data_IF_238410493834
#
_entry.id   IF_238410493834
#
_cell.length_a   1.000
_cell.length_b   1.000
_cell.length_c   1.000
_cell.angle_alpha   90.00
_cell.angle_beta   90.00
_cell.angle_gamma   90.00
#
_symmetry.space_group_name_H-M   'P 1'
#
loop_
_entity.id
_entity.type
_entity.pdbx_description
1 polymer ?
#
# COMPACT_ATOMS: atom_id res chain seq x y z
N UNK A 1 -5.43 -9.28 6.44
CA UNK A 1 -5.44 -7.92 7.81
C UNK A 1 -6.45 -7.74 9.04
N UNK A 2 -7.29 -7.21 8.81
CA UNK A 2 -8.72 -7.22 9.09
C UNK A 2 -9.11 -8.58 10.11
N UNK A 3 -9.21 -9.54 9.20
CA UNK A 3 -9.52 -10.91 9.92
C UNK A 3 -8.64 -11.55 11.50
N UNK A 4 -7.31 -10.23 11.29
CA UNK A 4 -6.17 -11.17 11.90
C UNK A 4 -5.46 -10.10 13.03
N UNK A 5 -6.74 -8.96 13.32
CA UNK A 5 -6.81 -7.85 14.58
C UNK A 5 -6.33 -6.54 13.78
N UNK A 6 -6.15 -6.29 12.17
CA UNK A 6 -6.11 -4.75 12.32
C UNK A 6 -6.71 -4.06 12.89
N UNK A 7 -6.38 -3.04 13.39
CA UNK A 7 -6.87 -1.72 14.04
C UNK A 7 -7.33 -0.94 12.79
N UNK A 8 -6.73 -0.48 12.02
CA UNK A 8 -6.40 0.10 10.65
C UNK A 8 -6.50 -0.54 9.50
N UNK A 9 -6.52 -0.16 8.66
CA UNK A 9 -6.21 -0.41 7.87
C UNK A 9 -6.44 0.67 6.36
N UNK A 10 -5.31 1.49 5.68
CA UNK A 10 -4.99 1.88 4.44
C UNK A 10 -5.13 1.31 3.27
N UNK A 11 -5.88 1.43 2.50
CA UNK A 11 -6.86 0.15 1.49
C UNK A 11 -6.62 1.41 0.43
N UNK A 12 -5.22 1.46 -0.23
CA UNK A 12 -4.48 2.39 -1.38
C UNK A 12 -4.62 1.40 -2.42
N UNK A 13 -5.16 2.07 -3.50
CA UNK A 13 -5.51 1.54 -4.79
C UNK A 13 -5.28 3.10 -6.12
N UNK A 14 -4.31 3.25 -7.38
CA UNK A 14 -4.99 3.74 -8.09
C UNK A 14 -6.04 4.00 -9.20
N UNK A 15 -6.88 2.82 -9.00
CA UNK A 15 -7.82 2.69 -9.88
C UNK A 15 -8.90 3.25 -9.14
N UNK A 16 -10.09 2.95 -9.29
CA UNK A 16 -11.61 3.58 -8.78
C UNK A 16 -12.71 2.45 -8.89
N UNK A 17 -13.61 2.73 -7.79
CA UNK A 17 -14.01 1.37 -7.10
C UNK A 17 -14.04 0.38 -7.31
N UNK A 18 -12.69 -0.02 -7.27
CA UNK A 18 -12.26 -1.45 -7.30
C UNK A 18 -12.56 -2.12 -5.49
N UNK A 19 -12.25 -1.22 -4.22
CA UNK A 19 -13.18 -2.10 -2.80
C UNK A 19 -14.41 -2.20 -3.00
N UNK A 20 -14.24 -3.88 -2.58
CA UNK A 20 -15.84 -3.93 -1.98
C UNK A 20 -16.60 -3.84 -1.10
N UNK A 21 -17.35 -2.80 -1.21
CA UNK A 21 -18.50 -2.76 -0.42
C UNK A 21 -18.38 -2.50 1.06
N UNK A 22 -17.90 -3.45 1.45
CA UNK A 22 -17.90 -4.29 2.69
C UNK A 22 -16.99 -3.91 3.20
N UNK A 23 -16.03 -3.89 2.87
CA UNK A 23 -15.03 -3.48 3.15
C UNK A 23 -14.88 -1.52 3.18
N UNK A 24 -14.84 -1.36 2.00
CA UNK A 24 -15.17 0.36 2.03
C UNK A 24 -16.30 0.47 3.62
N UNK A 25 -16.93 -0.04 3.61
CA UNK A 25 -18.08 0.48 4.85
C UNK A 25 -17.70 -0.07 6.82
N UNK A 26 -16.34 -0.84 6.96
CA UNK A 26 -15.67 -1.30 7.68
C UNK A 26 -15.19 0.19 8.41
N UNK A 27 -15.13 0.28 9.27
CA UNK A 27 -14.89 1.88 10.19
C UNK A 27 -13.51 1.66 10.54
N UNK A 28 -12.49 0.48 10.33
CA UNK A 28 -11.10 0.44 10.36
C UNK A 28 -10.42 0.59 9.04
N UNK A 29 -11.13 0.55 7.83
CA UNK A 29 -10.62 0.68 6.93
C UNK A 29 -10.66 2.43 5.80
N UNK A 30 -9.93 2.95 5.66
CA UNK A 30 -9.66 4.25 4.88
C UNK A 30 -10.04 3.34 3.96
N UNK A 31 -10.22 4.17 2.69
CA UNK A 31 -9.67 3.91 1.41
C UNK A 31 -9.58 5.08 0.52
N UNK A 32 -8.39 4.91 0.04
CA UNK A 32 -7.28 5.55 -0.81
C UNK A 32 -7.39 5.44 -2.22
N UNK A 33 -8.47 5.29 -3.18
CA UNK A 33 -8.53 5.02 -4.42
C UNK A 33 -8.24 6.11 -4.69
N UNK A 34 -7.71 6.31 -6.78
CA UNK A 34 -7.23 7.21 -7.09
C UNK A 34 -5.77 7.79 -6.43
N UNK A 35 -5.25 6.88 -5.73
CA UNK A 35 -4.48 7.82 -4.89
C UNK A 35 -2.67 6.81 -5.61
N UNK A 36 -1.65 7.65 -6.36
CA UNK A 36 -0.88 6.91 -6.58
C UNK A 36 0.45 6.67 -5.61
N UNK A 37 0.43 5.68 -4.67
CA UNK A 37 1.11 6.27 -3.60
C UNK A 37 2.99 5.93 -4.17
N UNK A 38 2.98 6.36 -4.94
CA UNK A 38 4.91 6.48 -5.63
C UNK A 38 4.70 8.31 -4.87
N UNK A 39 3.68 9.39 -4.75
CA UNK A 39 3.73 10.51 -4.39
C UNK A 39 3.36 10.45 -2.89
N UNK A 40 3.18 9.73 -2.34
CA UNK A 40 2.72 9.19 -0.48
C UNK A 40 3.52 10.17 0.45
N UNK A 41 3.02 10.64 1.10
CA UNK A 41 3.44 11.53 1.99
C UNK A 41 2.88 11.06 3.60
N UNK A 42 4.01 11.27 4.02
CA UNK A 42 3.44 10.92 6.02
C UNK A 42 2.04 11.46 6.00
N UNK A 43 2.12 12.75 6.01
CA UNK A 43 0.71 13.27 6.55
C UNK A 43 0.06 12.85 5.32
N UNK A 44 -0.34 12.20 4.72
CA UNK A 44 -1.90 11.60 3.82
C UNK A 44 -2.54 10.07 4.53
N UNK A 45 -1.62 9.81 5.86
CA UNK A 45 -2.03 9.16 6.70
C UNK A 45 -2.45 9.89 8.36
N UNK A 46 -3.16 9.57 9.01
CA UNK A 46 -3.82 9.97 10.20
C UNK A 46 -2.73 9.43 11.21
N UNK A 47 -2.25 8.47 10.86
CA UNK A 47 -1.80 7.24 12.30
C UNK A 47 -0.62 6.62 11.15
N UNK A 48 0.85 6.81 11.72
CA UNK A 48 2.04 5.79 11.38
C UNK A 48 1.60 4.75 11.15
N UNK A 49 1.20 3.29 9.98
CA UNK A 49 1.30 2.06 9.93
C UNK A 49 2.76 1.26 10.01
N UNK A 50 2.46 0.41 11.30
CA UNK A 50 3.64 -0.18 11.58
C UNK A 50 3.80 -1.90 10.42
N UNK A 51 2.71 -1.66 9.39
CA UNK A 51 3.36 -3.27 8.74
C UNK A 51 2.40 -3.12 7.39
N UNK A 52 3.31 -2.95 6.36
CA UNK A 52 2.80 -3.16 5.16
C UNK A 52 2.46 -4.26 3.94
N UNK A 53 1.40 -4.21 3.33
CA UNK A 53 1.49 -5.41 2.37
C UNK A 53 1.85 -4.42 0.96
N UNK A 54 2.30 -5.12 -0.16
CA UNK A 54 2.85 -4.57 -1.16
C UNK A 54 2.11 -5.54 -2.45
N UNK A 55 1.53 -5.29 -2.78
CA UNK A 55 0.71 -6.25 -4.40
C UNK A 55 0.25 -5.17 -5.27
N UNK A 56 1.35 -4.67 -6.16
CA UNK A 56 0.80 -3.80 -7.61
C UNK A 56 1.48 -4.13 -8.86
N UNK A 57 1.08 -3.81 -9.71
CA UNK A 57 1.25 -4.12 -11.27
C UNK A 57 2.07 -3.10 -11.96
N UNK A 58 2.78 -3.73 -12.94
CA UNK A 58 2.84 -2.41 -14.18
C UNK A 58 4.09 -1.28 -13.20
N UNK A 59 4.98 -1.53 -12.56
CA UNK A 59 5.41 -0.49 -11.01
C UNK A 59 6.50 -1.77 -10.80
N UNK A 60 7.81 -1.06 -10.71
CA UNK A 60 8.71 -1.42 -9.68
C UNK A 60 8.91 -0.99 -8.67
N UNK A 61 8.33 -2.16 -7.01
CA UNK A 61 8.74 -1.94 -5.73
C UNK A 61 10.11 -0.97 -5.47
N UNK A 62 10.86 -0.61 -6.98
CA UNK A 62 12.12 0.12 -5.86
C UNK A 62 11.54 1.81 -6.36
N UNK A 63 10.68 1.93 -6.85
CA UNK A 63 9.85 2.96 -6.81
C UNK A 63 8.36 3.45 -5.65
N UNK A 64 8.15 2.06 -4.87
CA UNK A 64 7.18 1.95 -4.11
C UNK A 64 7.99 2.32 -2.54
N UNK A 65 8.90 1.52 -2.35
CA UNK A 65 9.62 1.40 -1.07
C UNK A 65 10.49 2.39 -0.88
N UNK A 66 10.99 3.54 -1.35
CA UNK A 66 11.24 4.55 -0.64
C UNK A 66 9.99 6.14 -0.70
N UNK A 67 8.97 5.91 -0.92
CA UNK A 67 8.23 6.32 -0.40
C UNK A 67 7.59 5.89 1.25
N UNK A 68 7.53 4.19 1.08
CA UNK A 68 7.10 3.21 1.94
C UNK A 68 7.67 3.79 3.09
N UNK A 69 9.27 3.63 3.22
CA UNK A 69 10.12 4.21 4.02
C UNK A 69 9.87 5.35 4.90
N UNK A 70 9.43 6.13 4.27
CA UNK A 70 9.28 7.66 4.65
C UNK A 70 7.70 7.60 5.75
N UNK A 71 6.88 6.45 5.23
CA UNK A 71 5.78 6.41 6.18
C UNK A 71 5.82 5.61 7.38
N UNK A 72 6.27 4.36 6.78
CA UNK A 72 6.29 3.29 7.78
C UNK A 72 6.66 3.80 8.94
N UNK A 73 6.49 2.95 10.07
CA UNK A 73 7.11 2.83 11.43
C UNK A 73 8.54 2.56 11.28
N UNK A 74 9.24 3.26 11.84
CA UNK A 74 10.66 2.13 12.35
C UNK A 74 10.29 0.99 13.25
N UNK A 75 11.12 0.56 12.72
CA UNK A 75 11.22 -1.79 12.88
C UNK A 75 9.48 -1.91 11.96
N UNK A 76 9.19 -1.48 11.59
CA UNK A 76 7.48 -1.78 10.68
C UNK A 76 7.84 -2.69 9.99
N UNK A 77 7.00 -4.15 9.83
CA UNK A 77 7.30 -5.15 8.71
C UNK A 77 6.89 -4.64 7.61
N UNK A 78 7.02 -5.52 6.47
CA UNK A 78 6.69 -5.44 4.80
C UNK A 78 6.83 -6.91 4.29
N UNK A 79 5.37 -7.25 3.72
CA UNK A 79 5.25 -8.14 3.35
C UNK A 79 4.96 -7.44 1.51
N UNK A 80 6.36 -7.66 0.86
CA UNK A 80 6.31 -7.26 -0.56
C UNK A 80 6.34 -8.37 -1.59
N UNK A 81 5.30 -8.62 -2.46
CA UNK A 81 5.41 -9.53 -4.06
C UNK A 81 6.07 -8.61 -4.68
N UNK A 82 7.19 -9.72 -4.93
CA UNK A 82 8.04 -9.25 -6.12
C UNK A 82 7.59 -9.86 -7.62
N UNK A 83 7.48 -8.83 -8.62
CA UNK A 83 6.77 -9.55 -9.76
C UNK A 83 7.88 -9.18 -10.96
N UNK A 84 8.46 -10.08 -11.12
CA UNK A 84 10.04 -10.27 -11.67
C UNK A 84 9.76 -9.44 -13.32
N UNK A 85 8.55 -9.33 -13.69
CA UNK A 85 7.69 -9.09 -15.19
C UNK A 85 7.80 -7.28 -15.07
N UNK A 86 7.44 -7.14 -13.76
CA UNK A 86 7.76 -5.55 -13.86
C UNK A 86 9.28 -4.83 -12.92
N UNK A 87 10.14 -5.84 -12.31
CA UNK A 87 11.16 -5.42 -11.75
C UNK A 87 12.51 -5.63 -12.99
N UNK A 88 12.55 -6.41 -14.07
CA UNK A 88 13.31 -6.56 -15.05
C UNK A 88 13.16 -5.09 -15.86
N UNK A 89 14.49 -4.97 -16.23
CA UNK A 89 14.57 -3.84 -17.59
C UNK A 89 14.26 -4.27 -18.88
N UNK A 90 13.79 -3.68 -19.15
CA UNK A 90 13.69 -3.68 -20.80
C UNK A 90 14.65 -4.26 -21.95
N UNK A 91 15.59 -4.78 -21.22
CA UNK A 91 16.84 -5.46 -22.32
C UNK A 91 17.57 -6.94 -22.05
N UNK A 92 15.97 -7.37 -20.52
CA UNK A 92 16.79 -8.88 -20.22
C UNK A 92 15.34 -10.11 -20.36
#
# INVERSE_FOLDING_TARGET
MLQNGARKVYAVDVGTNQLAWKLRQDERVISMEQFNFRYAKATDFEETPSFASIDVSFISLGLILPALHKILAENGKVVALIKPQFEAGREQ
#
